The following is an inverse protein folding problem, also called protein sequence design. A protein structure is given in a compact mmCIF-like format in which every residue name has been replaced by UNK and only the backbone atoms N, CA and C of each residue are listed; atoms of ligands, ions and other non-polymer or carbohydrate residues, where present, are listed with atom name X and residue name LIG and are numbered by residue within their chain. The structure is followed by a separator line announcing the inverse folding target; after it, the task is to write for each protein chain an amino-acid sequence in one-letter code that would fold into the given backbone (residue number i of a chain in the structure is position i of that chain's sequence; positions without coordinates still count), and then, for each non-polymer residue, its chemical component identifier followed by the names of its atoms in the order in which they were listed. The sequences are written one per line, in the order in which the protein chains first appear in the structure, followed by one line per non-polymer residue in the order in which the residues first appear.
data_IF_032810159665
#
_entry.id   IF_032810159665
#
_cell.length_a   1.000
_cell.length_b   1.000
_cell.length_c   1.000
_cell.angle_alpha   90.00
_cell.angle_beta   90.00
_cell.angle_gamma   90.00
#
_symmetry.space_group_name_H-M   'P 1'
#
loop_
_entity.id
_entity.type
_entity.pdbx_description
1 polymer ?
#
# COMPACT_ATOMS: atom_id res chain seq x y z
N UNK A 1 -71.92 51.22 -46.49
CA UNK A 1 -73.05 50.59 -45.62
C UNK A 1 -72.86 49.40 -45.50
N UNK A 2 -72.11 48.34 -45.28
CA UNK A 2 -72.49 47.00 -44.52
C UNK A 2 -71.49 46.92 -43.52
N UNK A 3 -71.24 47.06 -42.32
CA UNK A 3 -70.68 46.32 -41.22
C UNK A 3 -71.06 46.87 -39.78
N UNK A 4 -72.51 47.58 -39.26
CA UNK A 4 -72.87 48.31 -38.15
C UNK A 4 -73.69 47.12 -37.31
N UNK A 5 -74.68 46.08 -38.65
CA UNK A 5 -75.73 45.67 -37.77
C UNK A 5 -75.58 44.55 -37.16
N UNK A 6 -74.29 43.95 -37.68
CA UNK A 6 -73.71 42.32 -36.97
C UNK A 6 -73.09 43.25 -35.43
N UNK A 7 -72.72 43.70 -35.41
CA UNK A 7 -72.02 44.10 -33.71
C UNK A 7 -73.16 43.93 -33.00
N UNK A 8 -74.76 44.94 -33.20
CA UNK A 8 -75.57 45.01 -32.06
C UNK A 8 -76.33 43.69 -32.28
N UNK A 9 -76.14 42.76 -32.84
CA UNK A 9 -77.36 41.10 -32.58
C UNK A 9 -76.48 40.74 -31.54
N UNK A 10 -75.61 40.30 -31.46
CA UNK A 10 -74.19 39.86 -30.60
C UNK A 10 -74.24 39.93 -29.08
N UNK A 11 -74.80 40.82 -28.46
CA UNK A 11 -74.76 41.45 -27.24
C UNK A 11 -76.04 40.78 -26.56
N UNK A 12 -77.45 40.28 -26.74
CA UNK A 12 -78.16 39.74 -25.70
C UNK A 12 -78.22 38.44 -25.57
N UNK A 13 -77.13 38.12 -26.62
CA UNK A 13 -76.85 36.39 -26.21
C UNK A 13 -75.77 35.96 -25.03
N UNK A 14 -74.92 36.55 -24.80
CA UNK A 14 -73.76 36.45 -24.06
C UNK A 14 -74.21 36.85 -22.31
N UNK A 15 -75.16 37.57 -22.71
CA UNK A 15 -75.96 38.29 -21.55
C UNK A 15 -77.16 37.03 -20.71
N UNK A 16 -77.35 35.83 -21.52
CA UNK A 16 -78.58 35.10 -21.29
C UNK A 16 -77.55 33.96 -20.54
N UNK A 17 -76.38 33.46 -20.24
CA UNK A 17 -75.78 32.51 -19.83
C UNK A 17 -75.38 32.48 -18.24
N UNK A 18 -75.49 33.70 -17.59
CA UNK A 18 -74.99 33.88 -16.91
C UNK A 18 -75.90 33.86 -15.16
N UNK A 19 -77.24 33.50 -15.55
CA UNK A 19 -77.93 32.94 -14.66
C UNK A 19 -78.58 31.82 -14.03
N UNK A 20 -77.86 30.68 -14.93
CA UNK A 20 -78.58 28.87 -15.17
C UNK A 20 -77.38 28.32 -13.98
N UNK A 21 -77.06 28.71 -13.08
CA UNK A 21 -76.28 28.27 -11.86
C UNK A 21 -76.41 28.87 -10.21
N UNK A 22 -78.00 28.85 -10.20
CA UNK A 22 -78.45 28.90 -8.76
C UNK A 22 -79.27 27.48 -8.96
N UNK A 23 -79.01 26.61 -7.46
CA UNK A 23 -79.58 25.81 -7.04
C UNK A 23 -78.85 25.43 -5.82
N UNK A 24 -79.65 25.63 -4.36
CA UNK A 24 -79.44 25.99 -3.40
C UNK A 24 -78.96 24.45 -2.62
N UNK A 25 -77.85 24.63 -1.20
CA UNK A 25 -78.36 23.91 -0.15
C UNK A 25 -77.66 22.18 -0.48
N UNK A 26 -76.34 22.44 -0.29
CA UNK A 26 -75.74 21.65 1.49
C UNK A 26 -74.68 22.12 1.34
N UNK A 27 -74.49 22.80 2.62
CA UNK A 27 -73.00 23.12 3.26
C UNK A 27 -72.42 21.97 3.54
N UNK A 28 -71.89 20.98 2.84
CA UNK A 28 -70.54 20.14 3.43
C UNK A 28 -69.49 20.65 3.57
N UNK A 29 -69.12 21.55 4.51
CA UNK A 29 -67.53 21.64 4.78
C UNK A 29 -67.14 20.58 5.23
N UNK A 30 -66.94 20.07 3.78
CA UNK A 30 -65.30 18.99 4.09
C UNK A 30 -64.27 20.42 4.55
N UNK A 31 -63.89 19.15 5.60
CA UNK A 31 -62.81 19.39 5.97
C UNK A 31 -61.27 19.37 4.99
N UNK A 32 -61.12 20.71 4.51
CA UNK A 32 -59.77 20.71 3.63
C UNK A 32 -58.27 19.68 5.08
N UNK A 33 -58.19 18.24 4.02
CA UNK A 33 -57.38 17.72 4.58
C UNK A 33 -55.97 18.41 5.26
N UNK A 34 -55.97 18.32 6.50
CA UNK A 34 -55.43 19.37 7.18
C UNK A 34 -53.72 18.62 6.99
N UNK A 35 -52.64 19.90 6.19
CA UNK A 35 -51.82 19.43 5.34
C UNK A 35 -51.22 18.30 6.37
N UNK A 36 -51.38 18.23 7.57
CA UNK A 36 -50.87 17.24 8.91
C UNK A 36 -50.54 16.42 8.48
N UNK A 37 -51.74 15.97 8.88
CA UNK A 37 -53.13 14.62 8.01
C UNK A 37 -52.53 14.01 6.65
N UNK A 38 -52.36 15.37 5.40
CA UNK A 38 -52.26 14.46 4.28
C UNK A 38 -50.50 14.31 4.45
N UNK A 39 -49.83 15.16 4.81
CA UNK A 39 -48.48 14.43 4.97
C UNK A 39 -48.09 13.08 5.72
N UNK A 40 -48.37 13.05 7.16
CA UNK A 40 -48.64 11.57 7.75
C UNK A 40 -49.26 10.67 6.84
N UNK A 41 -49.88 10.63 6.29
CA UNK A 41 -50.90 9.78 5.07
C UNK A 41 -49.83 9.39 3.96
N UNK A 42 -48.91 10.05 3.54
CA UNK A 42 -47.97 10.26 2.35
C UNK A 42 -47.07 9.93 3.12
N UNK A 43 -46.67 9.39 4.10
CA UNK A 43 -45.61 9.22 4.58
C UNK A 43 -45.65 7.95 5.25
N UNK A 44 -47.05 7.18 5.24
CA UNK A 44 -47.36 6.33 5.71
C UNK A 44 -47.62 5.05 4.42
N UNK A 45 -47.75 6.06 3.13
CA UNK A 45 -47.75 5.42 1.97
C UNK A 45 -46.39 4.87 1.47
N UNK A 46 -45.55 5.77 1.59
CA UNK A 46 -43.91 5.77 1.17
C UNK A 46 -43.37 4.99 2.21
N UNK A 47 -43.77 4.49 3.38
CA UNK A 47 -43.03 3.23 4.46
C UNK A 47 -43.89 1.92 4.49
N UNK A 48 -44.83 2.14 3.58
CA UNK A 48 -45.38 0.58 3.17
C UNK A 48 -45.21 -0.39 2.87
N UNK A 49 -45.07 -1.44 2.83
CA UNK A 49 -44.13 -2.70 1.97
C UNK A 49 -44.74 -2.74 0.55
N UNK A 50 -45.43 -2.27 -0.09
CA UNK A 50 -46.42 -2.13 -1.36
C UNK A 50 -45.24 -0.94 -2.12
N UNK A 51 -45.03 0.16 -1.52
CA UNK A 51 -43.93 1.24 -2.17
C UNK A 51 -42.50 1.23 -1.95
N UNK A 52 -42.17 -0.26 -1.31
CA UNK A 52 -40.65 -0.56 -0.93
C UNK A 52 -40.32 -1.71 -2.06
N UNK A 53 -41.29 -2.16 -2.70
CA UNK A 53 -41.46 -3.55 -3.24
C UNK A 53 -41.52 -2.84 -4.71
N UNK A 54 -42.38 -1.57 -5.22
CA UNK A 54 -42.53 -0.42 -6.35
C UNK A 54 -40.81 -0.23 -6.78
N UNK A 55 -40.28 0.15 -5.71
CA UNK A 55 -39.66 1.55 -5.83
C UNK A 55 -38.40 0.10 -5.58
N UNK A 56 -38.24 -1.38 -5.75
CA UNK A 56 -37.53 -2.08 -5.90
C UNK A 56 -37.73 -2.47 -7.11
N UNK A 57 -38.86 -2.58 -7.30
CA UNK A 57 -39.08 -2.84 -9.06
C UNK A 57 -38.52 -2.18 -9.74
N UNK A 58 -38.91 -1.01 -9.64
CA UNK A 58 -38.22 0.32 -10.58
C UNK A 58 -36.63 0.41 -10.58
N UNK A 59 -36.50 0.07 -9.14
CA UNK A 59 -34.95 0.09 -9.28
C UNK A 59 -34.26 -0.98 -9.98
N UNK A 60 -34.71 -2.39 -10.38
CA UNK A 60 -34.40 -3.07 -11.46
C UNK A 60 -34.85 -2.93 -12.80
N UNK A 61 -35.40 -1.58 -13.21
CA UNK A 61 -35.73 -1.50 -14.66
C UNK A 61 -34.73 -0.56 -15.11
N UNK A 62 -33.78 -1.17 -16.01
CA UNK A 62 -32.94 -1.04 -16.65
C UNK A 62 -32.81 0.85 -16.93
N UNK A 63 -33.98 1.06 -17.84
CA UNK A 63 -34.65 3.03 -18.07
C UNK A 63 -34.03 3.32 -16.45
N UNK A 64 -34.89 3.19 -15.46
CA UNK A 64 -34.69 3.64 -14.04
C UNK A 64 -32.87 3.75 -14.09
N UNK A 65 -32.50 2.38 -14.05
CA UNK A 65 -30.90 2.61 -13.45
C UNK A 65 -30.31 3.60 -14.72
N UNK A 66 -30.36 2.76 -16.15
CA UNK A 66 -29.70 4.10 -16.76
C UNK A 66 -29.70 5.94 -16.36
N UNK A 67 -30.53 6.16 -16.25
CA UNK A 67 -30.89 7.53 -15.72
C UNK A 67 -30.42 7.82 -14.03
N UNK A 68 -30.68 6.96 -13.36
CA UNK A 68 -30.08 7.23 -11.74
C UNK A 68 -28.17 6.80 -11.81
N UNK A 69 -28.16 5.91 -12.28
CA UNK A 69 -26.18 5.96 -12.86
C UNK A 69 -26.21 7.10 -13.12
N UNK A 70 -25.36 7.70 -12.85
CA UNK A 70 -24.22 9.02 -12.88
C UNK A 70 -23.48 8.53 -14.11
N UNK A 71 -23.18 9.66 -14.79
CA UNK A 71 -21.97 9.50 -15.74
C UNK A 71 -21.04 8.48 -15.34
N UNK A 72 -20.45 7.48 -16.24
CA UNK A 72 -19.90 6.17 -15.85
C UNK A 72 -18.16 7.14 -15.99
N UNK A 73 -17.87 8.27 -16.42
CA UNK A 73 -16.84 8.86 -16.14
C UNK A 73 -16.79 9.52 -15.33
N UNK A 74 -18.10 9.91 -14.54
CA UNK A 74 -18.02 10.43 -13.24
C UNK A 74 -17.58 9.16 -12.51
N UNK A 75 -18.53 8.63 -12.21
CA UNK A 75 -18.42 7.38 -11.22
C UNK A 75 -17.10 6.91 -11.43
N UNK A 76 -16.23 6.59 -12.46
CA UNK A 76 -14.59 6.20 -12.68
C UNK A 76 -14.05 7.39 -12.26
N UNK A 77 -14.26 8.65 -12.49
CA UNK A 77 -13.23 9.78 -11.88
C UNK A 77 -13.28 9.95 -10.16
N UNK A 78 -14.93 9.96 -10.03
CA UNK A 78 -14.86 10.18 -8.22
C UNK A 78 -14.32 8.90 -7.61
N UNK A 79 -14.22 7.39 -8.05
CA UNK A 79 -13.66 6.22 -7.69
C UNK A 79 -12.15 6.31 -7.84
N UNK A 80 -11.43 6.73 -8.95
CA UNK A 80 -9.56 6.85 -9.48
C UNK A 80 -9.16 7.87 -8.16
N UNK A 81 -9.93 9.38 -7.86
CA UNK A 81 -9.88 10.16 -7.01
C UNK A 81 -10.13 9.89 -5.50
N UNK A 82 -11.06 8.75 -5.05
CA UNK A 82 -11.28 8.60 -3.73
C UNK A 82 -9.87 7.14 -3.69
N UNK A 83 -9.94 6.65 -4.18
CA UNK A 83 -8.54 5.28 -4.12
C UNK A 83 -7.20 6.06 -4.04
N UNK A 84 -6.80 7.16 -4.82
CA UNK A 84 -5.80 7.84 -5.17
C UNK A 84 -5.33 8.70 -4.10
N UNK A 85 -6.44 9.26 -3.12
CA UNK A 85 -6.81 10.15 -2.30
C UNK A 85 -6.10 9.05 -0.83
N UNK A 86 -4.67 9.34 -0.84
CA UNK A 86 -3.74 8.87 0.83
C UNK A 86 -4.51 8.63 2.26
N UNK A 87 -5.67 9.52 2.03
CA UNK A 87 -6.39 9.75 3.71
C UNK A 87 -7.28 9.38 3.56
N UNK A 88 -8.05 8.52 2.61
CA UNK A 88 -9.42 7.91 2.37
C UNK A 88 -9.63 7.17 3.55
N UNK A 89 -10.40 7.27 4.61
CA UNK A 89 -10.85 6.08 5.87
C UNK A 89 -10.96 5.32 5.16
N UNK A 90 -11.81 5.16 3.99
CA UNK A 90 -12.70 3.96 3.62
C UNK A 90 -11.39 3.01 2.75
N UNK A 91 -10.51 3.81 2.17
CA UNK A 91 -9.63 2.52 1.48
C UNK A 91 -8.52 1.99 2.85
N UNK A 92 -8.39 2.49 3.48
CA UNK A 92 -7.31 3.14 4.66
C UNK A 92 -8.13 1.33 5.38
N UNK A 93 -9.41 1.31 5.41
CA UNK A 93 -10.54 0.24 6.07
C UNK A 93 -10.68 -0.86 5.56
N UNK A 94 -10.65 -0.79 4.22
CA UNK A 94 -10.29 -1.69 3.51
C UNK A 94 -9.18 -2.78 2.84
N UNK A 95 -8.18 -2.06 3.11
CA UNK A 95 -6.83 -2.47 3.29
C UNK A 95 -6.16 -3.61 4.42
N UNK A 96 -7.37 -3.24 5.54
CA UNK A 96 -7.53 -3.97 6.85
C UNK A 96 -7.85 -5.52 6.34
N UNK A 97 -8.82 -5.49 5.29
CA UNK A 97 -9.83 -6.77 5.22
C UNK A 97 -8.41 -7.32 4.44
N UNK A 98 -8.47 -8.96 5.26
CA UNK A 98 -7.69 -10.14 4.63
C UNK A 98 -8.34 -10.22 2.96
N UNK A 99 -9.38 -10.31 3.00
CA UNK A 99 -9.76 -11.05 1.57
C UNK A 99 -9.52 -9.70 0.40
N UNK A 100 -9.39 -8.42 0.65
CA UNK A 100 -9.59 -6.94 -0.45
C UNK A 100 -7.59 -7.34 -0.37
N UNK A 101 -7.11 -7.23 0.53
CA UNK A 101 -5.70 -7.21 0.48
C UNK A 101 -4.97 -8.42 -0.09
N UNK A 102 -5.44 -10.03 -0.05
CA UNK A 102 -5.07 -10.71 -0.61
C UNK A 102 -5.72 -10.97 -2.10
N UNK A 103 -6.33 -10.40 -3.17
CA UNK A 103 -7.03 -10.12 -4.18
C UNK A 103 -6.18 -9.23 -4.96
N UNK A 104 -6.25 -8.22 -3.48
CA UNK A 104 -5.22 -7.21 -4.80
C UNK A 104 -3.30 -7.40 -4.86
N UNK A 105 -2.87 -8.16 -3.87
CA UNK A 105 -1.67 -8.70 -3.25
C UNK A 105 -1.91 -9.46 -5.10
N UNK A 106 -2.50 -10.50 -4.98
CA UNK A 106 -2.65 -11.47 -6.29
C UNK A 106 -2.65 -10.49 -7.26
N UNK A 107 -3.40 -9.64 -7.84
CA UNK A 107 -3.46 -8.91 -8.81
C UNK A 107 -2.48 -7.66 -9.24
N UNK A 108 -1.39 -7.69 -8.20
CA UNK A 108 -0.87 -7.18 -8.34
C UNK A 108 0.76 -7.89 -8.39
N UNK A 109 0.59 -8.86 -8.01
CA UNK A 109 1.65 -10.33 -8.13
C UNK A 109 2.94 -9.85 -8.92
N UNK A 110 2.06 -10.15 -10.76
CA UNK A 110 2.77 -9.86 -11.74
C UNK A 110 3.62 -8.81 -12.02
N UNK A 111 3.14 -7.43 -12.11
CA UNK A 111 3.77 -6.15 -12.34
C UNK A 111 4.71 -5.92 -10.96
N UNK A 112 4.48 -6.46 -9.46
CA UNK A 112 4.88 -5.71 -8.49
C UNK A 112 6.48 -7.13 -8.90
N UNK A 113 6.38 -8.48 -8.90
CA UNK A 113 7.57 -8.76 -9.65
C UNK A 113 8.25 -8.21 -10.45
N UNK A 114 7.90 -7.65 -11.62
CA UNK A 114 8.55 -7.16 -12.68
C UNK A 114 9.55 -5.84 -12.16
N UNK A 115 8.66 -5.13 -11.55
CA UNK A 115 8.91 -3.95 -10.62
C UNK A 115 10.55 -4.38 -9.79
N UNK A 116 10.22 -5.11 -9.13
CA UNK A 116 11.58 -5.86 -8.21
C UNK A 116 12.09 -6.45 -9.08
N UNK A 117 12.12 -7.13 -10.14
CA UNK A 117 13.39 -7.20 -11.34
C UNK A 117 13.89 -5.90 -11.59
N UNK A 118 12.96 -5.20 -12.21
CA UNK A 118 13.71 -3.69 -12.51
C UNK A 118 14.66 -2.87 -11.39
N UNK A 119 14.59 -2.74 -10.86
CA UNK A 119 14.93 -2.16 -9.09
C UNK A 119 16.55 -2.90 -9.18
N UNK A 120 15.95 -4.26 -8.98
CA UNK A 120 17.27 -4.93 -8.77
C UNK A 120 18.75 -4.57 -9.97
N UNK A 121 18.37 -4.18 -10.82
CA UNK A 121 19.10 -3.72 -11.91
C UNK A 121 19.48 -1.83 -12.06
N UNK A 122 18.77 -1.56 -10.84
CA UNK A 122 18.96 0.22 -10.44
C UNK A 122 19.84 0.12 -9.47
N UNK A 123 20.76 0.99 -9.95
CA UNK A 123 22.44 1.30 -9.41
C UNK A 123 21.85 1.98 -7.60
N UNK A 124 20.64 2.74 -7.47
CA UNK A 124 20.30 3.57 -6.23
C UNK A 124 19.61 1.94 -5.31
N UNK A 125 18.82 1.32 -5.75
CA UNK A 125 18.36 0.35 -5.08
C UNK A 125 19.41 -1.20 -5.14
N UNK A 126 20.67 -1.44 -5.60
CA UNK A 126 21.48 -2.13 -5.81
C UNK A 126 22.70 -1.00 -4.16
N UNK A 127 22.70 -0.04 -4.28
CA UNK A 127 23.34 0.29 -3.01
C UNK A 127 22.80 -0.02 -1.60
N UNK A 128 21.45 0.33 -1.99
CA UNK A 128 20.43 -0.36 -0.60
C UNK A 128 20.63 -1.26 -0.27
N UNK A 129 20.55 -2.28 -1.42
CA UNK A 129 20.68 -3.69 -1.37
C UNK A 129 22.06 -3.69 -0.23
N UNK A 130 23.45 -3.20 -1.04
CA UNK A 130 24.61 -3.39 -0.06
C UNK A 130 24.79 -2.91 1.08
N UNK A 131 24.16 -1.80 1.09
CA UNK A 131 24.02 -1.53 2.70
C UNK A 131 23.33 -2.58 4.07
N UNK A 132 22.58 -3.19 2.99
CA UNK A 132 22.01 -4.58 4.19
C UNK A 132 22.74 -5.31 4.10
N UNK A 133 23.25 -5.95 3.20
CA UNK A 133 24.76 -7.01 3.25
C UNK A 133 25.66 -6.70 4.35
N UNK A 134 25.73 -5.59 4.59
CA UNK A 134 26.74 -4.99 5.66
C UNK A 134 26.61 -5.01 6.99
N UNK A 135 24.74 -5.01 7.40
CA UNK A 135 24.49 -5.67 8.56
C UNK A 135 25.23 -6.67 9.24
N UNK A 136 25.65 -6.71 10.58
CA UNK A 136 26.16 -7.26 11.60
C UNK A 136 25.67 -8.59 11.44
N UNK A 137 24.29 -8.80 11.31
CA UNK A 137 23.84 -10.70 11.21
C UNK A 137 24.07 -10.90 10.17
N UNK A 138 24.34 -10.27 9.13
CA UNK A 138 24.54 -10.93 7.84
C UNK A 138 26.05 -11.43 8.08
N UNK A 139 26.62 -10.49 8.33
CA UNK A 139 28.14 -10.54 8.41
C UNK A 139 28.42 -11.86 9.16
N UNK A 140 27.90 -11.98 10.62
CA UNK A 140 27.72 -13.31 11.00
C UNK A 140 27.83 -14.67 10.35
N UNK A 141 26.57 -14.51 9.71
CA UNK A 141 26.49 -16.04 8.56
C UNK A 141 27.30 -16.22 7.84
N UNK A 142 27.56 -14.88 7.03
CA UNK A 142 28.80 -15.54 6.30
C UNK A 142 30.18 -15.80 6.61
N UNK A 143 30.81 -15.55 7.64
CA UNK A 143 31.51 -15.97 8.91
C UNK A 143 31.20 -17.07 9.45
N UNK A 144 30.16 -17.78 9.46
CA UNK A 144 29.74 -19.16 10.16
C UNK A 144 30.09 -19.67 8.82
N UNK A 145 29.40 -19.22 7.42
CA UNK A 145 29.33 -20.12 6.43
C UNK A 145 30.96 -20.05 5.85
N UNK A 146 31.57 -19.49 6.42
CA UNK A 146 33.14 -19.18 5.81
C UNK A 146 33.99 -20.73 6.96
N UNK A 147 33.44 -20.77 8.10
CA UNK A 147 33.90 -21.67 9.42
C UNK A 147 33.16 -23.52 8.87
N UNK A 148 32.42 -23.37 7.61
CA UNK A 148 31.75 -24.57 7.72
C UNK A 148 32.98 -25.67 6.94
N UNK A 149 32.48 -26.90 6.88
CA UNK A 149 33.65 -28.27 6.26
C UNK A 149 34.27 -28.15 4.87
N UNK A 150 32.94 -27.38 4.13
CA UNK A 150 32.83 -27.02 2.23
C UNK A 150 33.91 -26.36 2.46
N UNK A 151 33.75 -24.92 2.59
CA UNK A 151 34.61 -23.99 2.62
C UNK A 151 36.19 -24.01 2.94
N UNK A 152 36.26 -25.06 4.18
CA UNK A 152 37.70 -25.16 4.54
C UNK A 152 38.06 -25.84 3.87
N UNK A 153 37.47 -26.33 3.43
CA UNK A 153 37.98 -27.72 2.11
C UNK A 153 38.81 -27.33 1.13
N UNK A 154 37.98 -26.02 0.61
CA UNK A 154 38.55 -25.32 -0.50
C UNK A 154 39.64 -24.51 0.02
N UNK A 155 39.59 -23.90 0.85
CA UNK A 155 40.25 -22.35 1.73
C UNK A 155 41.66 -23.62 1.53
N UNK A 156 41.87 -24.64 2.48
CA UNK A 156 42.74 -25.46 2.54
C UNK A 156 43.36 -26.11 0.89
N UNK A 157 43.06 -26.40 0.00
CA UNK A 157 43.07 -26.63 -1.45
C UNK A 157 43.61 -25.22 -1.77
N UNK A 158 43.09 -24.24 -1.56
CA UNK A 158 44.09 -22.84 -2.31
C UNK A 158 45.33 -22.39 -1.63
N UNK A 159 45.26 -22.60 -0.18
CA UNK A 159 46.65 -23.01 0.25
C UNK A 159 47.50 -24.01 0.01
N UNK A 160 47.32 -24.98 -0.12
CA UNK A 160 47.79 -26.19 -1.19
C UNK A 160 49.13 -25.51 -2.41
N UNK A 161 47.52 -24.59 -3.19
CA UNK A 161 48.01 -24.63 -4.28
C UNK A 161 48.85 -22.91 -4.59
N UNK A 162 48.92 -22.64 -3.39
CA UNK A 162 49.38 -21.34 -2.77
C UNK A 162 50.72 -21.51 -2.42
N UNK A 163 50.95 -22.67 -1.75
CA UNK A 163 52.46 -23.23 -1.17
C UNK A 163 52.92 -23.94 -2.17
N UNK A 164 52.80 -24.63 -3.43
CA UNK A 164 53.17 -25.01 -4.38
C UNK A 164 53.73 -24.19 -5.58
N UNK A 165 53.06 -23.01 -5.33
CA UNK A 165 53.79 -21.49 -6.06
C UNK A 165 55.19 -21.10 -6.07
N UNK A 166 55.83 -21.26 -6.81
CA UNK A 166 57.10 -21.21 -7.43
C UNK A 166 57.60 -19.75 -6.25
N UNK A 167 56.91 -18.77 -6.39
CA UNK A 167 56.89 -17.23 -5.87
C UNK A 167 56.95 -17.79 -3.99
N UNK A 168 56.24 -18.77 -3.61
CA UNK A 168 55.55 -18.93 -2.40
C UNK A 168 57.13 -19.82 -1.76
N UNK A 169 57.25 -20.61 -2.43
CA UNK A 169 58.31 -21.54 -2.48
C UNK A 169 59.80 -20.53 -2.28
N UNK A 170 60.21 -20.02 -3.30
CA UNK A 170 60.99 -18.90 -3.26
C UNK A 170 61.42 -18.39 -1.68
N UNK A 171 60.13 -17.90 -1.47
CA UNK A 171 59.72 -16.76 -0.22
C UNK A 171 59.89 -18.03 1.17
N UNK A 172 59.58 -18.84 0.85
CA UNK A 172 59.93 -19.81 2.24
C UNK A 172 61.59 -20.43 2.56
N UNK A 173 61.91 -20.66 1.28
CA UNK A 173 63.48 -20.59 1.31
C UNK A 173 64.30 -19.32 1.75
N UNK A 174 64.02 -18.54 1.58
CA UNK A 174 64.24 -17.32 2.01
C UNK A 174 64.57 -16.84 2.93
N UNK A 175 63.16 -17.61 4.13
CA UNK A 175 62.97 -16.96 5.81
C UNK A 175 64.01 -18.61 6.33
N UNK A 176 63.84 -19.18 5.66
CA UNK A 176 64.34 -20.69 6.11
C UNK A 176 65.97 -20.51 6.23
N UNK A 177 66.60 -19.73 5.21
CA UNK A 177 68.24 -19.52 5.29
C UNK A 177 68.09 -17.74 6.09
N UNK A 178 67.19 -17.30 6.18
CA UNK A 178 67.52 -16.42 7.18
C UNK A 178 67.19 -16.77 8.42
N UNK A 179 66.91 -17.67 9.05
CA UNK A 179 66.34 -18.29 10.34
C UNK A 179 67.50 -19.27 10.27
N UNK A 180 68.51 -20.04 9.84
CA UNK A 180 69.60 -20.68 9.87
C UNK A 180 70.56 -19.44 10.02
N UNK A 181 70.88 -18.61 9.37
CA UNK A 181 71.45 -17.16 9.40
C UNK A 181 71.35 -16.33 11.32
N UNK A 182 70.02 -16.52 11.68
CA UNK A 182 69.91 -15.51 12.71
C UNK A 182 70.16 -16.75 13.99
N UNK A 183 70.35 -18.10 13.76
CA UNK A 183 70.95 -19.22 14.84
C UNK A 183 72.18 -19.18 14.87
N UNK A 184 73.02 -19.23 13.50
CA UNK A 184 73.96 -19.13 13.48
C UNK A 184 75.03 -17.82 13.98
N UNK A 185 74.35 -17.06 13.94
CA UNK A 185 75.03 -15.48 14.07
C UNK A 185 74.97 -15.16 16.34
N UNK A 186 76.05 -15.69 16.61
CA UNK A 186 76.86 -15.45 17.79
C UNK A 186 75.87 -14.19 18.58
N UNK A 187 75.57 -13.67 18.41
CA UNK A 187 75.30 -12.10 18.67
C UNK A 187 73.93 -11.92 19.53
N UNK A 188 73.04 -13.02 18.78
CA UNK A 188 71.68 -12.83 19.59
C UNK A 188 71.16 -14.51 20.25
N UNK A 189 71.99 -14.87 20.89
CA UNK A 189 72.13 -15.78 22.01
C UNK A 189 72.65 -15.50 23.56
N UNK A 190 72.62 -13.98 23.74
CA UNK A 190 72.86 -13.03 24.50
C UNK A 190 71.86 -12.27 25.53
N UNK A 191 70.55 -12.52 25.01
CA UNK A 191 69.30 -11.51 25.15
C UNK A 191 68.39 -12.07 26.23
N UNK A 192 68.84 -13.72 26.14
CA UNK A 192 67.87 -14.60 26.94
C UNK A 192 68.21 -14.42 28.54
N UNK A 193 69.30 -13.96 29.10
CA UNK A 193 69.40 -14.71 30.55
C UNK A 193 69.57 -13.27 31.31
N UNK A 194 69.03 -12.13 30.93
CA UNK A 194 69.34 -10.67 31.62
C UNK A 194 67.61 -10.71 32.49
N UNK A 195 66.67 -11.00 32.04
CA UNK A 195 65.43 -11.15 32.63
C UNK A 195 65.31 -11.86 34.14
N UNK A 196 66.02 -12.65 34.32
CA UNK A 196 65.15 -13.45 35.51
C UNK A 196 66.26 -13.30 36.80
N UNK A 197 66.77 -12.06 36.78
CA UNK A 197 67.83 -11.59 38.32
C UNK A 197 66.99 -10.64 39.14
N UNK A 198 66.12 -9.77 38.27
CA UNK A 198 65.89 -8.29 39.10
C UNK A 198 64.84 -8.90 39.73
N UNK A 199 63.49 -10.29 39.92
CA UNK A 199 62.35 -10.22 40.39
C UNK A 199 62.66 -10.97 42.02
N UNK A 200 63.82 -11.41 42.63
CA UNK A 200 63.65 -12.08 43.41
C UNK A 200 64.35 -10.82 44.16
N UNK A 201 64.90 -9.94 44.30
CA UNK A 201 65.08 -8.72 45.27
C UNK A 201 64.40 -7.54 45.89
N UNK A 202 63.35 -7.77 45.22
CA UNK A 202 61.90 -6.75 45.97
C UNK A 202 61.13 -7.46 46.90
N UNK A 203 60.54 -8.37 47.13
CA UNK A 203 60.03 -9.15 48.31
C UNK A 203 60.66 -9.10 49.82
N UNK A 204 62.02 -8.89 49.65
CA UNK A 204 62.62 -8.95 51.19
C UNK A 204 62.58 -7.39 51.70
N UNK A 205 62.25 -6.31 51.90
CA UNK A 205 62.12 -5.34 52.52
C UNK A 205 60.78 -4.64 52.53
N UNK A 206 59.84 -4.80 52.96
CA UNK A 206 58.44 -4.64 53.46
C UNK A 206 58.14 -5.26 54.46
N UNK A 207 58.69 -4.96 56.02
CA UNK A 207 58.19 -5.37 57.06
C UNK A 207 58.82 -4.18 57.99
#
# INVERSE_FOLDING_TARGET
MLNKHIFVALIPVITCGLLLSSCGTTSQSHPQPDYKSTKTMVLDILQTDEAKKTMESMMKDESFQKNLIMNPETVRTTLIQSIAKPDNPHIKQAFKDPKFTSTLAKSMKDENKKLLKELMKDPEYQQMMLSILKDPDYEKSLLDLMKTSAYRKQTMQIMKDSLESPMFQAEMLKIMTKAQEDMMNPQNLNEGKKGKKKEKKKKSSGG
#
